data_IF_734483738384
#
_entry.id   IF_734483738384
#
_cell.length_a   1.000
_cell.length_b   1.000
_cell.length_c   1.000
_cell.angle_alpha   90.00
_cell.angle_beta   90.00
_cell.angle_gamma   90.00
#
_symmetry.space_group_name_H-M   'P 1'
#
loop_
_entity.id
_entity.type
_entity.pdbx_description
1 polymer ?
#
# COMPACT_ATOMS: atom_id res chain seq x y z
N UNK A 1 -24.29 -8.29 -8.77
CA UNK A 1 -25.02 -7.13 -7.53
C UNK A 1 -25.55 -6.29 -8.07
N UNK A 2 -27.04 -5.18 -7.42
CA UNK A 2 -27.90 -4.50 -7.90
C UNK A 2 -27.07 -3.35 -8.61
N UNK A 3 -26.39 -2.80 -8.06
CA UNK A 3 -25.66 -1.56 -8.76
C UNK A 3 -25.15 -1.77 -10.16
N UNK A 4 -24.16 -2.91 -10.16
CA UNK A 4 -24.21 -2.83 -11.45
C UNK A 4 -24.86 -3.02 -12.58
N UNK A 5 -26.02 -4.64 -12.45
CA UNK A 5 -27.16 -4.13 -13.12
C UNK A 5 -27.39 -2.98 -13.84
N UNK A 6 -27.83 -2.33 -12.64
CA UNK A 6 -28.59 -0.69 -12.88
C UNK A 6 -27.60 0.31 -13.32
N UNK A 7 -26.34 0.15 -13.63
CA UNK A 7 -25.35 1.22 -14.34
C UNK A 7 -24.83 0.50 -15.78
N UNK A 8 -25.07 -0.67 -16.24
CA UNK A 8 -25.20 -1.40 -17.36
C UNK A 8 -26.90 -1.02 -18.18
N UNK A 9 -27.53 -0.81 -17.04
CA UNK A 9 -29.17 -1.03 -17.93
C UNK A 9 -29.28 0.79 -18.26
N UNK A 10 -28.73 1.56 -17.83
CA UNK A 10 -28.76 2.89 -18.03
C UNK A 10 -30.24 3.24 -18.06
N UNK A 11 -30.93 4.38 -18.35
CA UNK A 11 -31.98 5.13 -18.77
C UNK A 11 -32.60 4.07 -19.66
N UNK A 12 -33.79 3.91 -19.10
CA UNK A 12 -34.94 2.94 -19.78
C UNK A 12 -34.38 1.41 -20.11
N UNK A 13 -33.80 1.23 -19.61
CA UNK A 13 -33.69 -0.46 -19.39
C UNK A 13 -32.87 -1.14 -20.64
N UNK A 14 -32.01 -0.39 -21.36
CA UNK A 14 -31.98 -0.43 -22.97
C UNK A 14 -30.47 -1.10 -22.94
N UNK A 15 -30.01 -1.21 -21.62
CA UNK A 15 -28.59 -1.72 -21.75
C UNK A 15 -27.02 -1.13 -22.93
N UNK A 16 -27.63 -0.22 -23.01
CA UNK A 16 -26.82 1.08 -24.27
C UNK A 16 -25.31 0.56 -23.75
N UNK A 17 -24.40 0.58 -22.34
CA UNK A 17 -23.38 0.76 -21.97
C UNK A 17 -22.85 -0.78 -22.13
N UNK A 18 -23.63 -1.56 -22.74
CA UNK A 18 -22.79 -3.05 -23.15
C UNK A 18 -22.71 -3.59 -24.09
N UNK A 19 -23.00 -2.39 -25.52
CA UNK A 19 -22.33 -1.85 -26.36
C UNK A 19 -21.34 -0.79 -26.95
N UNK A 20 -21.25 -0.39 -25.53
CA UNK A 20 -20.22 0.45 -25.90
C UNK A 20 -18.97 -0.03 -26.67
N UNK A 21 -18.05 0.14 -27.79
CA UNK A 21 -16.87 -0.21 -28.17
C UNK A 21 -15.94 -0.71 -27.88
N UNK A 22 -15.46 0.15 -26.82
CA UNK A 22 -14.41 0.03 -26.08
C UNK A 22 -14.48 -0.85 -24.51
N UNK A 23 -16.27 -0.92 -24.18
CA UNK A 23 -16.09 -1.90 -22.71
C UNK A 23 -15.25 -3.20 -22.78
N UNK A 24 -14.83 -4.13 -23.92
CA UNK A 24 -14.39 -5.55 -23.93
C UNK A 24 -12.82 -4.84 -23.54
N UNK A 25 -11.98 -3.99 -23.98
CA UNK A 25 -11.17 -3.65 -24.11
C UNK A 25 -10.56 -2.87 -22.92
N UNK A 26 -11.62 -2.33 -22.26
CA UNK A 26 -10.81 -1.54 -20.70
C UNK A 26 -11.58 -3.08 -19.59
N UNK A 27 -12.08 -4.12 -20.05
CA UNK A 27 -12.10 -4.77 -19.33
C UNK A 27 -10.88 -5.66 -19.37
N UNK A 28 -10.38 -6.04 -20.57
CA UNK A 28 -8.97 -6.47 -20.88
C UNK A 28 -8.02 -5.72 -20.15
N UNK A 29 -7.75 -4.40 -20.45
CA UNK A 29 -6.96 -3.37 -19.62
C UNK A 29 -6.85 -3.75 -17.88
N UNK A 30 -8.23 -3.43 -17.36
CA UNK A 30 -8.61 -3.90 -15.69
C UNK A 30 -8.18 -5.11 -15.31
N UNK A 31 -8.50 -6.83 -15.97
CA UNK A 31 -7.75 -7.60 -15.62
C UNK A 31 -6.16 -7.80 -15.96
N UNK A 32 -5.68 -7.36 -17.05
CA UNK A 32 -3.91 -6.64 -17.18
C UNK A 32 -3.69 -6.39 -15.86
N UNK A 33 -4.30 -5.56 -14.77
CA UNK A 33 -3.95 -4.93 -13.68
C UNK A 33 -3.83 -6.33 -12.61
N UNK A 34 -5.50 -6.67 -12.76
CA UNK A 34 -5.24 -8.02 -11.93
C UNK A 34 -4.49 -8.94 -11.51
N UNK A 35 -4.04 -9.37 -12.92
CA UNK A 35 -3.01 -10.71 -13.25
C UNK A 35 -1.43 -9.76 -12.42
N UNK A 36 -0.98 -8.67 -12.41
CA UNK A 36 0.00 -8.08 -12.29
C UNK A 36 -0.43 -7.90 -10.47
N UNK A 37 -1.36 -7.85 -10.12
CA UNK A 37 -1.45 -7.22 -8.31
C UNK A 37 -1.67 -8.80 -8.02
N UNK A 38 -2.12 -10.08 -8.27
CA UNK A 38 -2.93 -10.50 -7.61
C UNK A 38 -2.43 -11.90 -7.82
N UNK A 39 -1.69 -11.66 -9.01
CA UNK A 39 -0.82 -13.31 -9.65
C UNK A 39 0.99 -12.92 -10.10
N UNK A 40 1.32 -11.28 -9.48
CA UNK A 40 2.63 -11.02 -9.80
C UNK A 40 2.98 -11.47 -11.40
N UNK A 41 1.83 -12.18 -12.23
CA UNK A 41 2.23 -12.23 -13.30
C UNK A 41 2.58 -10.88 -14.60
N UNK A 42 4.03 -11.21 -15.10
CA UNK A 42 3.65 -10.25 -16.43
C UNK A 42 2.50 -10.61 -17.58
N UNK A 43 2.32 -9.39 -18.05
CA UNK A 43 1.53 -9.93 -19.39
C UNK A 43 2.18 -9.48 -20.60
N UNK A 44 1.84 -10.18 -21.86
CA UNK A 44 2.40 -9.96 -22.89
C UNK A 44 1.84 -8.84 -23.87
N UNK A 45 2.99 -8.37 -24.32
CA UNK A 45 2.45 -6.85 -24.87
C UNK A 45 2.13 -5.55 -23.98
N UNK A 46 2.46 -5.87 -22.48
CA UNK A 46 2.30 -4.57 -21.74
C UNK A 46 3.56 -4.78 -20.71
N UNK A 47 4.57 -3.76 -21.23
CA UNK A 47 6.05 -4.00 -21.06
C UNK A 47 6.23 -3.41 -19.60
N UNK A 48 5.30 -2.25 -19.08
CA UNK A 48 4.90 -1.87 -17.81
C UNK A 48 4.81 -3.04 -16.72
N UNK A 49 4.34 -4.17 -17.34
CA UNK A 49 4.14 -5.07 -16.33
C UNK A 49 5.65 -5.80 -16.02
N UNK A 50 6.28 -5.94 -16.80
CA UNK A 50 7.87 -6.32 -16.15
C UNK A 50 8.69 -5.13 -15.17
N UNK A 51 8.23 -4.37 -14.95
CA UNK A 51 8.91 -3.17 -14.33
C UNK A 51 9.01 -3.70 -12.50
N UNK A 52 9.96 -3.82 -12.08
CA UNK A 52 10.48 -4.61 -10.77
C UNK A 52 9.29 -3.59 -9.68
N UNK A 53 9.68 -2.17 -9.94
CA UNK A 53 9.29 -1.33 -9.00
C UNK A 53 7.82 -1.27 -9.21
N UNK A 54 6.98 -1.58 -10.45
CA UNK A 54 5.79 -1.19 -10.65
C UNK A 54 4.58 -2.40 -9.73
N UNK A 55 5.61 -3.76 -9.96
CA UNK A 55 5.26 -4.62 -8.84
C UNK A 55 5.34 -4.50 -7.81
N UNK A 56 6.08 -3.85 -7.19
CA UNK A 56 6.64 -3.93 -6.03
C UNK A 56 5.87 -2.65 -4.94
N UNK A 57 5.36 -1.47 -5.91
CA UNK A 57 4.44 -0.61 -5.30
C UNK A 57 3.03 -1.34 -5.26
N UNK A 58 2.70 -1.93 -6.36
CA UNK A 58 0.97 -2.29 -6.91
C UNK A 58 0.69 -3.12 -5.54
N UNK A 59 2.08 -4.26 -5.47
CA UNK A 59 2.08 -5.59 -4.49
C UNK A 59 1.87 -4.82 -3.10
N UNK A 60 2.49 -3.90 -2.72
CA UNK A 60 2.35 -3.10 -1.71
C UNK A 60 0.99 -2.22 -1.27
N UNK A 61 0.28 -1.65 -2.31
CA UNK A 61 -1.29 -1.14 -2.07
C UNK A 61 -1.95 -2.54 -2.41
N UNK A 62 -1.68 -3.38 -2.79
CA UNK A 62 -2.81 -4.41 -2.13
C UNK A 62 -2.61 -5.12 -0.63
N UNK A 63 -2.09 -4.78 0.28
CA UNK A 63 -1.54 -4.52 1.77
C UNK A 63 -2.94 -3.40 2.29
N UNK A 64 -3.32 -2.42 1.53
CA UNK A 64 -4.17 -1.54 1.99
C UNK A 64 -5.30 -2.35 2.40
N UNK A 65 -6.08 -2.26 3.69
CA UNK A 65 -6.94 -2.40 4.13
C UNK A 65 -8.39 -2.40 3.64
N UNK A 66 -8.48 -1.53 2.76
CA UNK A 66 -9.52 -1.51 2.11
C UNK A 66 -9.30 -1.49 0.24
N UNK A 67 -10.28 -1.40 -0.19
CA UNK A 67 -10.40 -1.80 -2.22
C UNK A 67 -10.58 -0.30 -2.93
N UNK A 68 -10.37 0.94 -1.78
CA UNK A 68 -10.28 2.46 -2.62
C UNK A 68 -9.03 3.10 -3.33
N UNK A 69 -7.89 2.31 -3.46
CA UNK A 69 -6.67 2.50 -3.97
C UNK A 69 -7.49 1.77 -5.26
N UNK A 70 -8.18 1.02 -5.26
CA UNK A 70 -8.40 0.07 -7.01
C UNK A 70 -8.57 1.34 -7.88
N UNK A 71 -9.60 2.08 -7.05
CA UNK A 71 -10.40 3.48 -8.40
C UNK A 71 -9.14 4.24 -8.86
N UNK A 72 -8.22 5.15 -8.58
CA UNK A 72 -7.43 5.76 -8.98
C UNK A 72 -6.07 4.45 -9.72
N UNK A 73 -5.95 3.74 -9.34
CA UNK A 73 -4.89 2.86 -10.17
C UNK A 73 -5.54 2.68 -11.91
N UNK A 74 -7.17 1.97 -11.57
CA UNK A 74 -7.92 1.57 -12.75
C UNK A 74 -7.89 2.84 -13.14
N UNK A 75 -8.62 3.70 -13.19
CA UNK A 75 -8.81 5.63 -13.94
C UNK A 75 -7.45 6.06 -14.53
N UNK A 76 -6.48 5.30 -13.75
CA UNK A 76 -5.15 6.30 -14.66
C UNK A 76 -4.98 5.49 -15.70
N UNK A 77 -4.90 3.94 -15.37
CA UNK A 77 -4.06 2.92 -16.21
C UNK A 77 -5.37 3.19 -17.62
N UNK A 78 -6.84 3.23 -17.52
CA UNK A 78 -7.46 3.27 -18.46
C UNK A 78 -7.26 4.61 -19.61
N UNK A 79 -7.22 5.50 -18.63
CA UNK A 79 -6.73 6.90 -19.56
C UNK A 79 -5.04 7.24 -20.05
N UNK A 80 -4.74 6.46 -18.92
CA UNK A 80 -3.17 7.22 -19.71
C UNK A 80 -1.97 5.92 -20.12
N UNK A 81 -2.57 4.55 -20.13
CA UNK A 81 -1.88 3.43 -20.98
C UNK A 81 -0.77 3.79 -21.66
N UNK A 82 -2.00 4.01 -23.06
CA UNK A 82 -1.58 4.83 -24.42
C UNK A 82 -0.13 5.57 -24.72
N UNK A 83 -0.33 6.45 -23.34
CA UNK A 83 1.29 7.76 -23.36
C UNK A 83 2.44 6.69 -23.22
N UNK A 84 3.35 7.62 -23.88
CA UNK A 84 5.30 7.39 -24.07
C UNK A 84 5.65 7.48 -23.13
N UNK A 85 5.19 8.15 -22.09
CA UNK A 85 6.11 7.99 -20.99
C UNK A 85 4.96 7.51 -19.27
N UNK A 86 3.76 6.35 -19.76
CA UNK A 86 3.27 5.65 -19.25
C UNK A 86 4.07 5.15 -17.60
N UNK A 87 4.68 4.14 -18.09
CA UNK A 87 5.63 3.20 -16.84
C UNK A 87 6.09 4.28 -16.42
N UNK A 88 6.93 4.90 -16.45
CA UNK A 88 7.45 6.54 -15.45
C UNK A 88 6.28 7.15 -14.76
N UNK A 89 5.39 7.60 -15.55
CA UNK A 89 4.48 8.63 -14.61
C UNK A 89 3.61 7.41 -13.81
N UNK A 90 3.09 6.55 -14.28
CA UNK A 90 2.77 5.35 -13.29
C UNK A 90 3.59 4.86 -12.07
N UNK A 91 4.52 4.77 -12.53
CA UNK A 91 5.22 4.57 -10.98
C UNK A 91 5.09 5.43 -10.09
N UNK A 92 5.61 7.08 -10.67
CA UNK A 92 5.53 7.91 -9.66
C UNK A 92 4.21 8.43 -9.05
N UNK A 93 3.09 8.00 -10.01
CA UNK A 93 1.49 8.07 -9.38
C UNK A 93 1.49 7.14 -8.63
N UNK A 94 2.08 5.97 -8.67
CA UNK A 94 1.41 4.58 -7.52
C UNK A 94 2.34 4.95 -6.34
N UNK A 95 3.41 5.37 -6.23
CA UNK A 95 4.36 5.75 -5.14
C UNK A 95 3.14 6.74 -4.50
N UNK A 96 3.07 7.71 -5.02
CA UNK A 96 2.50 9.31 -4.33
C UNK A 96 1.57 8.40 -3.64
N UNK A 97 0.24 7.86 -4.58
CA UNK A 97 -0.77 7.37 -4.07
C UNK A 97 -0.42 6.54 -2.82
N UNK A 98 0.13 5.48 -2.63
CA UNK A 98 0.81 4.95 -1.55
C UNK A 98 1.47 5.74 -0.62
N UNK A 99 2.14 6.83 -0.46
CA UNK A 99 2.60 7.61 0.10
C UNK A 99 1.61 8.41 0.78
N UNK A 100 0.74 8.86 0.35
CA UNK A 100 -0.61 9.81 1.33
C UNK A 100 -1.69 8.64 1.91
N UNK A 101 -1.98 7.18 1.09
CA UNK A 101 -2.56 6.68 1.55
C UNK A 101 -2.10 5.97 3.09
N UNK A 102 -1.07 5.75 2.93
CA UNK A 102 -0.29 5.34 4.30
C UNK A 102 -0.34 5.91 5.55
N UNK A 103 0.09 7.55 5.07
CA UNK A 103 0.06 8.38 5.62
C UNK A 103 -0.97 8.85 6.56
N UNK A 104 -1.94 9.19 5.74
CA UNK A 104 -3.09 9.59 6.21
C UNK A 104 -3.81 7.96 7.25
N UNK A 105 -3.81 6.36 6.97
CA UNK A 105 -4.05 5.34 7.48
C UNK A 105 -3.53 5.45 9.03
N UNK A 106 -2.31 5.72 8.81
CA UNK A 106 -1.24 5.66 10.58
C UNK A 106 -1.71 6.43 10.81
N UNK A 107 -2.46 7.28 10.37
CA UNK A 107 -2.72 8.76 11.57
C UNK A 107 -4.49 8.11 11.81
N UNK A 108 -5.35 7.95 11.12
CA UNK A 108 -6.66 7.81 11.20
C UNK A 108 -7.06 6.23 9.97
N UNK A 109 -6.94 5.27 10.99
CA UNK A 109 -6.92 3.99 11.01
C UNK A 109 -8.39 3.55 10.33
N UNK A 110 -9.20 4.66 9.48
CA UNK A 110 -10.58 4.24 9.06
C UNK A 110 -10.54 4.51 7.47
N UNK A 111 -11.96 3.69 6.84
CA UNK A 111 -11.54 3.61 5.63
C UNK A 111 -12.52 5.00 5.01
N UNK A 112 -12.84 5.76 5.93
CA UNK A 112 -13.46 7.16 5.49
C UNK A 112 -12.71 8.33 5.45
N UNK A 113 -11.22 8.03 5.97
CA UNK A 113 -10.85 8.74 5.95
C UNK A 113 -9.81 9.49 4.81
N UNK A 114 -10.49 8.72 3.71
CA UNK A 114 -8.93 8.79 1.89
C UNK A 114 -10.37 8.53 0.77
N UNK A 115 -11.79 8.56 1.23
CA UNK A 115 -13.04 8.21 0.32
C UNK A 115 -13.08 9.79 -0.59
N UNK A 116 -13.23 10.39 0.24
CA UNK A 116 -13.34 12.43 -0.36
C UNK A 116 -12.04 12.28 -1.15
N UNK A 117 -11.13 12.52 -0.28
CA UNK A 117 -9.74 11.99 -1.42
C UNK A 117 -9.47 11.88 -2.81
N UNK A 118 -9.82 10.53 -3.00
CA UNK A 118 -9.76 9.62 -3.73
C UNK A 118 -10.97 10.00 -5.00
N UNK A 119 -11.95 10.30 -4.72
CA UNK A 119 -12.71 10.68 -5.69
C UNK A 119 -12.63 11.79 -6.06
N UNK A 120 -11.69 13.19 -6.12
CA UNK A 120 -11.40 13.94 -6.24
C UNK A 120 -9.85 13.51 -7.11
N UNK A 121 -9.00 12.53 -6.82
CA UNK A 121 -8.08 12.31 -7.96
C UNK A 121 -8.41 11.59 -8.97
N UNK A 122 -9.45 10.70 -8.61
CA UNK A 122 -10.26 10.33 -9.79
C UNK A 122 -10.60 10.95 -11.12
N UNK A 123 -11.34 12.10 -10.27
CA UNK A 123 -11.49 13.49 -11.43
C UNK A 123 -10.39 13.89 -11.85
N UNK A 124 -9.13 14.76 -11.43
CA UNK A 124 -7.78 15.09 -11.98
C UNK A 124 -7.55 14.14 -12.84
N UNK A 125 -7.44 12.71 -12.53
CA UNK A 125 -6.93 12.01 -13.67
C UNK A 125 -7.03 12.22 -14.92
N UNK A 126 -8.73 12.28 -14.97
CA UNK A 126 -9.37 12.41 -16.24
C UNK A 126 -8.64 14.05 -17.36
N UNK A 127 -8.34 14.97 -16.61
CA UNK A 127 -7.21 15.82 -16.91
C UNK A 127 -5.85 16.04 -17.59
N UNK A 128 -5.33 15.25 -16.63
CA UNK A 128 -4.07 15.03 -16.33
C UNK A 128 -3.48 13.53 -16.37
N UNK A 129 -2.07 13.48 -16.75
CA UNK A 129 -1.20 12.32 -16.78
C UNK A 129 0.12 12.31 -15.05
N UNK A 130 -0.67 14.15 -14.79
CA UNK A 130 0.14 13.98 -13.67
C UNK A 130 -0.99 14.92 -12.68
N UNK A 131 -2.05 14.09 -12.35
CA UNK A 131 -3.16 14.60 -11.20
C UNK A 131 -2.43 15.63 -10.07
N UNK A 132 -3.31 16.02 -9.50
CA UNK A 132 -3.37 16.83 -8.54
C UNK A 132 -4.26 15.91 -7.27
N UNK A 133 -3.08 15.53 -6.26
CA UNK A 133 -3.23 15.17 -5.13
C UNK A 133 -4.05 15.86 -3.70
N UNK A 134 -5.05 15.94 -3.13
CA UNK A 134 -5.78 16.78 -2.49
C UNK A 134 -6.06 15.50 -1.02
N UNK A 135 -4.98 14.99 -0.15
CA UNK A 135 -4.90 14.12 1.12
C UNK A 135 -4.59 15.30 1.89
N UNK A 136 -5.09 14.66 3.30
CA UNK A 136 -4.63 15.93 4.27
C UNK A 136 -3.12 15.45 4.21
N UNK A 137 -2.80 16.18 5.37
CA UNK A 137 -1.05 16.27 5.18
C UNK A 137 -0.80 15.95 7.33
N UNK A 138 -0.34 14.83 7.29
CA UNK A 138 -0.11 14.37 8.56
C UNK A 138 1.29 15.59 9.08
N UNK A 139 1.35 15.34 10.42
CA UNK A 139 2.39 15.98 11.05
C UNK A 139 3.57 14.97 11.34
N UNK A 140 4.93 15.32 11.02
CA UNK A 140 6.31 14.39 10.80
C UNK A 140 6.48 13.62 12.29
N UNK A 141 6.37 14.19 13.27
CA UNK A 141 6.74 13.47 14.64
C UNK A 141 5.12 12.61 15.05
N UNK A 142 3.82 12.77 14.41
CA UNK A 142 2.73 12.34 14.79
C UNK A 142 2.64 10.63 13.94
N UNK A 143 3.36 10.64 12.45
CA UNK A 143 3.75 9.71 11.38
C UNK A 143 4.75 9.42 11.93
N UNK A 144 5.88 9.41 12.20
CA UNK A 144 6.86 8.78 13.80
C UNK A 144 6.82 8.19 14.55
N UNK A 145 5.67 8.32 15.65
CA UNK A 145 5.57 8.14 16.36
C UNK A 145 4.00 6.73 16.04
N UNK A 146 3.47 6.80 14.97
CA UNK A 146 2.49 5.71 14.27
C UNK A 146 3.15 4.80 13.14
N UNK A 147 4.49 4.37 13.06
CA UNK A 147 4.97 4.09 12.32
C UNK A 147 6.14 3.14 13.24
N UNK A 148 6.24 3.51 14.64
CA UNK A 148 7.11 3.13 15.58
C UNK A 148 5.55 1.97 16.26
N UNK A 149 4.44 2.15 16.70
CA UNK A 149 3.38 1.26 17.14
C UNK A 149 1.89 1.57 16.12
N UNK A 150 2.71 0.86 15.01
CA UNK A 150 1.70 1.05 14.07
C UNK A 150 0.01 0.22 14.17
N UNK A 151 -1.11 0.80 13.84
CA UNK A 151 -2.69 -0.13 13.88
C UNK A 151 -2.29 -1.72 13.10
N UNK A 152 -2.38 -2.47 13.62
CA UNK A 152 -2.37 -3.89 13.27
C UNK A 152 -2.31 -4.14 11.23
N UNK A 153 -3.06 -3.38 10.63
CA UNK A 153 -3.38 -3.37 9.45
C UNK A 153 -2.22 -3.04 8.75
N UNK A 154 -1.84 -1.67 9.52
CA UNK A 154 -0.60 -0.89 8.51
C UNK A 154 0.93 -1.87 8.81
N UNK A 155 0.94 -2.56 9.42
CA UNK A 155 1.71 -3.49 9.45
C UNK A 155 2.45 -4.06 8.11
N UNK A 156 1.56 -4.76 7.84
CA UNK A 156 2.02 -5.36 6.14
C UNK A 156 2.49 -4.50 5.40
N UNK A 157 1.85 -2.98 5.14
CA UNK A 157 2.31 -2.14 4.36
C UNK A 157 3.38 -1.63 4.63
N UNK A 158 3.96 -1.19 5.75
CA UNK A 158 5.00 -1.30 6.57
C UNK A 158 6.26 -2.05 5.95
N UNK A 159 6.14 -3.42 6.63
CA UNK A 159 7.10 -4.45 6.02
C UNK A 159 7.06 -4.88 4.41
N UNK A 160 6.57 -4.47 3.57
CA UNK A 160 7.12 -4.71 2.35
C UNK A 160 7.70 -3.61 1.80
N UNK A 161 7.30 -2.25 2.35
CA UNK A 161 8.12 -1.27 2.18
C UNK A 161 9.50 -1.42 2.85
N UNK A 162 9.56 -1.41 3.69
CA UNK A 162 11.02 -1.99 4.21
C UNK A 162 12.24 -2.70 3.53
N UNK A 163 10.83 -3.97 2.90
CA UNK A 163 12.00 -5.35 1.91
C UNK A 163 11.97 -4.84 0.61
N UNK A 164 11.04 -3.93 0.28
CA UNK A 164 11.35 -3.61 -1.17
C UNK A 164 12.32 -2.57 -1.65
N UNK A 165 12.73 -1.61 -0.35
CA UNK A 165 14.19 -0.71 -0.27
C UNK A 165 15.70 -1.78 -0.05
N UNK A 166 15.38 -3.08 0.28
CA UNK A 166 16.43 -3.70 0.37
C UNK A 166 16.58 -4.77 -0.58
N UNK A 167 15.52 -5.10 -1.52
CA UNK A 167 15.39 -6.02 -2.63
C UNK A 167 15.02 -5.80 -3.70
N UNK A 168 15.47 -6.63 -4.73
CA UNK A 168 14.31 -6.22 -6.33
C UNK A 168 13.29 -7.07 -5.71
N UNK A 169 12.80 -8.96 -5.73
CA UNK A 169 12.37 -9.27 -5.68
C UNK A 169 10.93 -9.05 -5.23
N UNK A 170 9.85 -9.37 -5.14
CA UNK A 170 8.70 -8.97 -4.76
C UNK A 170 8.85 -10.26 -3.29
N UNK A 171 8.10 -9.93 -2.50
CA UNK A 171 7.87 -10.91 -1.04
C UNK A 171 6.76 -11.90 -1.80
N UNK A 172 7.08 -13.25 -1.22
CA UNK A 172 6.95 -14.54 -1.52
C UNK A 172 5.15 -14.24 -1.37
N UNK A 173 4.48 -14.82 -1.76
CA UNK A 173 2.71 -15.32 -1.87
C UNK A 173 2.58 -15.39 0.05
N UNK A 174 3.43 -16.32 0.40
CA UNK A 174 2.82 -17.19 1.62
C UNK A 174 4.10 -16.34 2.70
N UNK A 175 3.94 -14.78 2.97
CA UNK A 175 4.89 -15.27 4.48
C UNK A 175 4.04 -14.32 5.38
N UNK A 176 4.07 -14.02 6.57
CA UNK A 176 3.56 -13.87 7.67
C UNK A 176 4.35 -12.97 8.20
N UNK A 177 3.64 -12.30 9.55
CA UNK A 177 4.64 -10.80 10.18
C UNK A 177 5.22 -11.80 11.10
N UNK A 178 6.73 -11.82 11.70
CA UNK A 178 7.39 -12.55 12.91
C UNK A 178 7.82 -11.45 13.45
N UNK A 179 7.58 -11.86 14.76
CA UNK A 179 7.70 -11.22 16.22
C UNK A 179 9.37 -11.62 16.36
N UNK A 180 10.08 -11.00 16.25
CA UNK A 180 11.80 -11.18 16.79
C UNK A 180 11.68 -11.53 18.31
N UNK A 181 11.77 -10.91 19.20
CA UNK A 181 11.40 -11.53 20.39
C UNK A 181 9.80 -11.75 20.44
N UNK A 182 10.07 -13.18 20.65
CA UNK A 182 8.36 -14.06 20.71
C UNK A 182 7.02 -13.33 21.55
N UNK A 183 5.84 -13.66 21.02
CA UNK A 183 4.60 -13.17 21.57
C UNK A 183 4.16 -13.48 23.03
N UNK A 184 5.10 -14.91 23.35
CA UNK A 184 5.11 -15.83 24.74
C UNK A 184 6.45 -15.91 25.19
N UNK A 185 6.93 -15.56 26.03
CA UNK A 185 7.88 -15.44 27.13
C UNK A 185 7.93 -16.48 28.30
N UNK A 186 9.50 -16.67 28.92
CA UNK A 186 9.03 -17.41 30.13
C UNK A 186 9.43 -15.86 31.54
N UNK A 187 8.94 -16.30 32.32
CA UNK A 187 8.27 -15.68 33.27
C UNK A 187 9.70 -14.95 33.87
N UNK A 188 10.88 -15.84 33.46
CA UNK A 188 12.25 -15.16 33.69
C UNK A 188 13.14 -14.02 32.86
N UNK A 189 12.55 -14.37 31.95
CA UNK A 189 13.32 -13.72 30.18
C UNK A 189 13.22 -12.14 31.25
N UNK A 190 12.27 -11.51 31.74
CA UNK A 190 11.99 -9.95 32.03
C UNK A 190 11.71 -9.74 33.49
N UNK A 191 12.47 -10.01 34.26
CA UNK A 191 12.70 -9.40 35.65
C UNK A 191 12.15 -8.05 35.80
N UNK A 192 11.18 -8.15 36.49
CA UNK A 192 11.31 -6.17 36.76
C UNK A 192 10.36 -5.41 36.34
N UNK A 193 10.26 -5.93 34.95
CA UNK A 193 9.49 -5.07 34.11
C UNK A 193 7.72 -5.44 34.23
N UNK A 194 6.88 -4.64 34.20
CA UNK A 194 5.50 -5.06 33.57
C UNK A 194 4.94 -5.39 32.75
N UNK A 195 4.42 -6.66 32.31
CA UNK A 195 4.01 -7.29 31.62
C UNK A 195 3.00 -6.56 30.40
N UNK A 196 2.51 -5.53 30.62
CA UNK A 196 1.77 -4.79 29.92
C UNK A 196 2.51 -4.03 29.29
N UNK A 197 3.62 -3.34 29.42
CA UNK A 197 5.05 -2.54 29.02
C UNK A 197 5.48 -3.83 27.87
N UNK A 198 5.65 -4.95 28.30
CA UNK A 198 6.43 -6.11 27.31
C UNK A 198 5.64 -6.33 25.80
N UNK A 199 4.04 -6.56 26.94
CA UNK A 199 2.88 -6.66 25.51
C UNK A 199 2.77 -5.49 24.10
N UNK A 200 3.27 -4.10 24.70
CA UNK A 200 2.94 -2.94 23.92
C UNK A 200 4.16 -2.72 22.85
N UNK A 201 5.67 -3.31 23.25
CA UNK A 201 6.47 -3.31 23.22
C UNK A 201 7.05 -4.40 21.96
N UNK A 202 6.20 -5.54 22.21
CA UNK A 202 6.31 -6.59 21.18
C UNK A 202 5.24 -6.50 19.80
N UNK A 203 4.69 -5.46 19.96
CA UNK A 203 3.78 -5.17 19.05
C UNK A 203 4.46 -3.76 18.08
N UNK A 204 5.33 -3.34 18.50
CA UNK A 204 5.59 -2.37 17.81
C UNK A 204 6.61 -2.67 16.41
N UNK A 205 6.88 -1.98 15.54
CA UNK A 205 7.70 -1.95 14.40
C UNK A 205 9.05 -2.75 14.21
N UNK A 206 9.77 -2.31 15.24
CA UNK A 206 10.82 -2.81 15.30
C UNK A 206 11.15 -4.45 16.08
N UNK A 207 10.13 -4.67 16.09
CA UNK A 207 10.11 -6.52 16.49
C UNK A 207 9.24 -7.21 15.56
N UNK A 208 9.21 -6.64 14.05
CA UNK A 208 8.66 -7.27 13.49
C UNK A 208 9.30 -7.14 12.07
N UNK A 209 9.31 -8.24 11.35
CA UNK A 209 9.89 -8.63 10.06
C UNK A 209 8.81 -9.54 9.00
N UNK A 210 8.69 -9.40 7.75
CA UNK A 210 8.42 -10.30 6.73
C UNK A 210 9.16 -11.54 6.83
N UNK A 211 8.39 -13.06 6.87
CA UNK A 211 8.88 -14.22 7.06
C UNK A 211 8.24 -15.05 6.39
N UNK A 212 8.90 -16.09 5.54
CA UNK A 212 8.09 -17.40 4.69
C UNK A 212 7.28 -18.30 6.02
N UNK A 213 6.21 -18.38 5.56
CA UNK A 213 5.57 -19.11 6.51
C UNK A 213 6.33 -20.34 6.69
N UNK A 214 6.86 -21.06 5.82
CA UNK A 214 6.91 -22.19 6.37
C UNK A 214 8.40 -22.22 7.14
N UNK A 215 8.80 -21.44 6.82
CA UNK A 215 10.21 -20.95 7.71
C UNK A 215 9.94 -20.32 9.60
N UNK A 216 8.26 -19.40 9.34
CA UNK A 216 8.33 -19.13 10.28
C UNK A 216 7.90 -20.25 11.19
N UNK A 217 6.90 -20.90 10.88
CA UNK A 217 6.24 -22.23 11.46
C UNK A 217 7.53 -23.09 12.62
N UNK A 218 8.72 -23.10 11.89
CA UNK A 218 9.78 -24.09 12.24
C UNK A 218 10.56 -23.39 13.15
N UNK A 219 10.55 -21.77 12.91
CA UNK A 219 11.41 -20.91 13.90
C UNK A 219 9.91 -21.13 15.58
N UNK A 220 9.08 -20.90 15.22
CA UNK A 220 7.83 -21.12 16.28
C UNK A 220 8.49 -19.91 17.27
N UNK A 221 8.30 -19.91 18.86
CA UNK A 221 8.02 -19.10 19.68
C UNK A 221 9.38 -19.27 20.54
N UNK A 222 10.63 -19.44 19.46
CA UNK A 222 11.96 -19.52 19.82
C UNK A 222 12.15 -18.03 19.98
N UNK A 223 13.37 -18.09 21.29
CA UNK A 223 14.33 -16.72 20.77
C UNK A 223 15.15 -16.43 20.33
N UNK A 224 15.70 -15.16 20.09
CA UNK A 224 16.50 -14.42 18.72
C UNK A 224 17.36 -15.62 18.48
N UNK A 225 18.58 -15.55 19.18
CA UNK A 225 19.45 -16.95 19.09
C UNK A 225 18.87 -17.94 18.37
N UNK A 226 17.68 -18.96 18.82
CA UNK A 226 17.18 -19.59 17.78
C UNK A 226 17.13 -20.06 16.62
N UNK A 227 16.54 -18.82 16.57
CA UNK A 227 15.66 -18.31 15.18
C UNK A 227 16.31 -17.84 13.98
N UNK A 228 17.77 -17.10 14.35
CA UNK A 228 18.72 -17.06 13.34
C UNK A 228 19.05 -17.54 12.32
N UNK A 229 19.24 -19.10 12.75
CA UNK A 229 19.43 -20.25 11.86
C UNK A 229 18.33 -20.23 10.41
N UNK A 230 17.00 -19.91 11.08
CA UNK A 230 15.89 -20.15 10.11
C UNK A 230 15.48 -19.03 9.67
N UNK A 231 16.58 -17.33 10.05
CA UNK A 231 16.26 -16.27 9.13
C UNK A 231 17.69 -16.00 8.45
N UNK A 232 18.75 -17.22 8.55
CA UNK A 232 19.80 -17.39 7.41
C UNK A 232 19.34 -18.13 6.13
N UNK A 233 18.08 -18.89 6.30
CA UNK A 233 17.56 -19.87 4.71
C UNK A 233 16.50 -18.82 4.77
N UNK A 234 16.44 -17.65 4.81
CA UNK A 234 15.37 -16.48 4.36
C UNK A 234 15.49 -16.13 3.01
N UNK A 235 14.72 -16.24 1.89
CA UNK A 235 14.82 -15.52 0.89
C UNK A 235 14.74 -14.24 1.06
N UNK A 236 14.23 -13.81 2.32
CA UNK A 236 14.08 -12.24 2.20
C UNK A 236 14.87 -11.30 2.77
N UNK A 237 15.73 -10.23 1.94
CA UNK A 237 16.99 -10.01 2.49
C UNK A 237 16.94 -9.08 3.86
N UNK A 238 15.92 -8.48 4.09
CA UNK A 238 16.14 -7.63 5.63
C UNK A 238 15.81 -8.40 7.07
N UNK A 239 14.86 -9.92 6.41
CA UNK A 239 14.87 -11.20 7.55
C UNK A 239 16.28 -11.55 7.64
N UNK A 240 16.95 -12.74 6.46
CA UNK A 240 18.16 -12.88 6.25
C UNK A 240 19.55 -11.66 7.19
N UNK A 241 19.21 -10.79 7.27
CA UNK A 241 19.97 -9.53 7.48
C UNK A 241 19.83 -9.84 9.35
N UNK A 242 19.13 -10.26 9.61
CA UNK A 242 18.75 -10.32 11.01
C UNK A 242 19.60 -11.88 11.68
N UNK A 243 19.83 -12.57 10.99
CA UNK A 243 20.94 -13.28 11.02
C UNK A 243 22.47 -13.25 11.50
N UNK A 244 22.48 -12.19 10.16
CA UNK A 244 23.86 -11.67 10.46
C UNK A 244 24.76 -10.52 11.85
N UNK A 245 23.39 -9.84 12.42
CA UNK A 245 23.82 -9.54 13.92
C UNK A 245 24.63 -10.57 14.97
N UNK A 246 24.96 -9.84 15.65
CA UNK A 246 26.32 -10.38 16.76
C UNK A 246 25.62 -11.29 17.85
N UNK A 247 24.71 -10.28 18.07
CA UNK A 247 24.21 -10.52 19.27
C UNK A 247 23.35 -11.95 19.00
N UNK A 248 22.94 -12.83 20.10
CA UNK A 248 22.23 -13.91 20.28
C UNK A 248 20.71 -13.56 20.74
N UNK A 249 20.87 -11.98 21.66
CA UNK A 249 19.32 -11.97 22.41
C UNK A 249 19.14 -10.58 21.61
N UNK A 250 17.50 -10.52 21.80
CA UNK A 250 16.72 -9.35 21.17
C UNK A 250 15.68 -9.14 22.55
N UNK A 251 15.95 -7.81 22.73
CA UNK A 251 15.70 -7.09 24.06
C UNK A 251 14.94 -6.24 23.70
N UNK A 252 14.22 -4.77 24.97
CA UNK A 252 13.52 -3.98 24.72
C UNK A 252 14.16 -2.75 24.08
N UNK A 253 15.14 -2.56 24.33
CA UNK A 253 16.02 -1.53 23.76
C UNK A 253 16.66 -1.91 22.41
N UNK A 254 16.81 -3.30 22.18
CA UNK A 254 16.71 -3.37 20.58
C UNK A 254 16.07 -3.27 19.56
N UNK A 255 14.53 -3.32 20.54
CA UNK A 255 13.13 -3.35 19.89
C UNK A 255 13.53 -1.54 19.51
N UNK A 256 13.52 -0.93 20.31
CA UNK A 256 13.31 0.52 20.74
C UNK A 256 14.32 1.55 19.60
N UNK A 257 15.47 0.89 19.68
CA UNK A 257 16.52 1.64 18.58
C UNK A 257 16.00 1.24 16.83
N UNK A 258 15.82 0.02 16.76
CA UNK A 258 14.96 -0.22 15.62
C UNK A 258 14.00 0.49 15.31
N UNK A 259 12.68 0.68 15.99
CA UNK A 259 11.78 1.50 16.34
C UNK A 259 12.28 3.02 15.65
N UNK A 260 13.38 3.78 15.97
CA UNK A 260 14.15 4.98 15.56
C UNK A 260 14.24 4.83 14.03
N UNK A 261 14.99 3.64 13.93
CA UNK A 261 15.78 3.38 12.74
C UNK A 261 14.31 2.97 11.23
N UNK A 262 13.72 2.68 11.56
CA UNK A 262 12.78 1.94 10.84
C UNK A 262 11.92 3.33 10.55
N UNK A 263 11.72 4.09 11.28
CA UNK A 263 10.47 5.01 11.41
C UNK A 263 11.54 6.05 10.82
N UNK A 264 12.73 6.28 10.69
CA UNK A 264 13.88 7.25 9.89
C UNK A 264 13.64 6.86 8.37
N UNK A 265 13.34 5.31 7.98
CA UNK A 265 14.01 4.67 6.57
C UNK A 265 12.65 5.44 6.11
N UNK A 266 11.74 5.05 6.75
CA UNK A 266 10.35 5.06 5.85
C UNK A 266 10.32 6.12 5.76
N UNK A 267 10.10 7.07 6.55
CA UNK A 267 9.91 8.54 6.40
C UNK A 267 10.76 9.00 5.45
N UNK A 268 11.73 8.83 4.93
CA UNK A 268 12.71 9.18 4.32
C UNK A 268 12.02 8.64 2.76
N UNK A 269 11.71 7.46 2.67
CA UNK A 269 10.86 6.55 1.51
C UNK A 269 9.57 7.56 1.28
N UNK A 270 8.84 8.08 1.68
CA UNK A 270 7.57 8.49 2.18
C UNK A 270 8.33 9.71 1.30
N UNK A 271 8.61 10.83 2.15
CA UNK A 271 9.74 11.80 1.28
C UNK A 271 9.43 11.96 0.20
N UNK A 272 10.47 11.00 -0.05
CA UNK A 272 11.35 11.01 -1.39
C UNK A 272 10.18 10.81 -2.91
N UNK A 273 9.29 9.86 -2.20
CA UNK A 273 7.71 9.60 -3.25
C UNK A 273 7.27 10.94 -3.36
N UNK A 274 7.17 11.73 -2.27
CA UNK A 274 6.35 12.82 -2.73
C UNK A 274 7.11 13.93 -2.76
N UNK A 275 8.44 13.66 -3.12
CA UNK A 275 9.09 15.26 -4.05
C UNK A 275 9.19 14.85 -5.00
N UNK A 276 9.72 13.55 -5.78
CA UNK A 276 9.43 12.82 -6.93
C UNK A 276 8.59 13.17 -7.61
N UNK A 277 7.36 13.23 -7.23
CA UNK A 277 6.04 13.44 -7.77
C UNK A 277 5.86 15.05 -7.90
N UNK A 278 5.53 15.48 -8.75
CA UNK A 278 4.97 16.85 -9.34
C UNK A 278 3.82 17.07 -10.12
N UNK A 279 2.68 17.45 -9.55
CA UNK A 279 1.66 17.34 -10.50
C UNK A 279 1.92 18.70 -11.57
N UNK A 280 1.10 18.41 -12.64
CA UNK A 280 0.85 19.82 -13.65
C UNK A 280 0.08 21.01 -12.89
N UNK A 281 0.34 22.06 -13.39
CA UNK A 281 -0.45 22.92 -13.00
C UNK A 281 -1.72 22.48 -12.94
N UNK A 282 -2.51 23.20 -11.66
CA UNK A 282 -3.86 23.13 -12.09
C UNK A 282 -4.25 24.26 -13.40
N UNK A 283 -4.17 23.97 -14.31
CA UNK A 283 -5.18 24.79 -15.31
C UNK A 283 -6.29 25.07 -14.98
N UNK A 284 -6.52 26.46 -14.14
CA UNK A 284 -8.32 26.64 -13.96
C UNK A 284 -8.62 25.90 -15.25
N UNK A 285 -9.52 25.51 -15.59
CA UNK A 285 -10.50 25.04 -17.09
C UNK A 285 -11.49 26.60 -16.24
N UNK A 286 -11.48 27.89 -17.35
CA UNK A 286 -12.97 28.34 -16.72
C UNK A 286 -13.98 27.53 -16.76
N UNK A 287 -14.53 27.11 -15.42
CA UNK A 287 -15.36 25.99 -15.34
C UNK A 287 -16.79 26.08 -16.78
N UNK A 288 -15.91 25.15 -17.47
CA UNK A 288 -17.54 25.00 -18.58
C UNK A 288 -18.27 24.10 -17.57
N UNK A 289 -19.49 24.67 -17.00
CA UNK A 289 -20.36 23.87 -16.49
C UNK A 289 -20.39 22.76 -16.53
N UNK A 290 -20.42 21.64 -15.65
CA UNK A 290 -20.08 20.29 -15.42
C UNK A 290 -21.57 19.59 -16.77
N UNK A 291 -20.81 19.19 -17.08
CA UNK A 291 -21.76 18.12 -18.26
C UNK A 291 -22.79 17.98 -17.72
N UNK A 292 -24.31 17.44 -18.36
CA UNK A 292 -25.32 17.24 -17.55
C UNK A 292 -25.00 15.96 -16.84
N UNK A 293 -24.13 15.12 -17.84
CA UNK A 293 -23.55 13.54 -17.04
C UNK A 293 -22.85 13.61 -15.93
N UNK A 294 -22.13 14.61 -16.07
CA UNK A 294 -21.21 15.00 -14.46
C UNK A 294 -22.20 15.80 -13.54
N UNK A 295 -23.10 15.86 -13.67
CA UNK A 295 -23.89 16.68 -12.52
C UNK A 295 -24.63 15.50 -12.49
N UNK A 296 -25.46 14.88 -12.90
CA UNK A 296 -26.47 13.64 -12.80
C UNK A 296 -25.23 12.57 -12.00
N UNK A 297 -23.76 12.56 -12.42
CA UNK A 297 -23.04 11.53 -11.45
C UNK A 297 -22.84 12.36 -9.86
N UNK A 298 -22.74 13.87 -10.04
CA UNK A 298 -22.37 14.28 -8.73
C UNK A 298 -23.89 14.45 -7.83
N UNK A 299 -24.62 14.08 -8.37
CA UNK A 299 -26.11 14.12 -7.64
C UNK A 299 -26.90 12.96 -6.99
N UNK A 300 -26.09 11.69 -7.77
CA UNK A 300 -26.08 10.57 -7.87
C UNK A 300 -25.11 10.36 -6.20
N UNK A 301 -24.17 10.60 -6.15
CA UNK A 301 -23.09 10.28 -5.26
C UNK A 301 -23.34 11.28 -3.80
N UNK A 302 -24.39 12.40 -3.99
CA UNK A 302 -24.60 13.17 -3.14
C UNK A 302 -26.11 12.79 -2.46
N UNK A 303 -26.87 11.96 -3.59
CA UNK A 303 -27.96 11.17 -2.58
C UNK A 303 -27.40 9.98 -2.12
N UNK A 304 -26.51 9.54 -2.08
CA UNK A 304 -26.09 8.05 -1.76
C UNK A 304 -25.08 8.47 -0.46
N UNK A 305 -25.22 9.85 0.02
CA UNK A 305 -24.18 10.26 1.29
C UNK A 305 -22.55 9.81 1.09
N UNK A 306 -22.20 9.92 -0.74
CA UNK A 306 -20.76 9.44 -1.26
C UNK A 306 -19.92 10.97 -0.94
N UNK A 307 -20.66 11.89 -0.97
CA UNK A 307 -20.09 13.27 -1.34
C UNK A 307 -21.02 14.60 -0.22
#
# INVERSE_FOLDING_TARGET
TPGLRKYYAGAGNKFSKLFDDNLLSNLKKILNIWLVVNKKETVEGEAWTENKDIQKILDALNSYPNEFWKYPVIVYYLQHSDTEDFEKNFLKFCRKLFADLLSVYLEIPTINAVKSAILKLDVSIIGSSKPSFEFRTVDSQVLADRIKNPHRNAVRMLLKIMAYEEQDEVLPDKWEIEHILPQKWQANYFLNINDDIIKEKIEHIGNKIPFEKKLNIVAGNGYFGKKKKQYEESGIVITKNMSKLDSDDWNLDNIAERDIRVSDALKAVLKRWNDEYVADPVVSVDTAAPSAEQLAMIEEFKKKGWV
#
